data_IF_105302899193
#
_entry.id   IF_105302899193
#
_cell.length_a   1.000
_cell.length_b   1.000
_cell.length_c   1.000
_cell.angle_alpha   90.00
_cell.angle_beta   90.00
_cell.angle_gamma   90.00
#
_symmetry.space_group_name_H-M   'P 1'
#
loop_
_entity.id
_entity.type
_entity.pdbx_description
1 polymer ?
#
# COMPACT_ATOMS: atom_id res chain seq x y z
N UNK A 1 -13.13 -4.53 20.58
CA UNK A 1 -13.83 -3.23 19.63
C UNK A 1 -13.09 -2.45 19.36
N UNK A 2 -12.41 -1.73 20.19
CA UNK A 2 -11.21 -0.55 20.09
C UNK A 2 -9.57 -1.03 19.18
N UNK A 3 -9.40 -2.08 19.38
CA UNK A 3 -8.41 -2.72 18.54
C UNK A 3 -8.98 -3.24 16.78
N UNK A 4 -9.95 -3.66 16.97
CA UNK A 4 -10.25 -3.61 15.72
C UNK A 4 -10.54 -2.81 14.90
N UNK A 5 -11.17 -1.21 15.24
CA UNK A 5 -11.24 -0.43 14.57
C UNK A 5 -9.72 0.80 14.73
N UNK A 6 -9.29 0.38 15.03
CA UNK A 6 -7.38 1.05 15.25
C UNK A 6 -6.73 0.39 14.28
N UNK A 7 -6.79 -0.78 14.04
CA UNK A 7 -6.13 -1.79 12.87
C UNK A 7 -6.14 -1.98 11.92
N UNK A 8 -8.27 -1.38 11.35
CA UNK A 8 -8.82 -1.47 10.17
C UNK A 8 -8.46 0.10 9.56
N UNK A 9 -8.24 1.07 10.36
CA UNK A 9 -8.78 2.02 10.27
C UNK A 9 -6.83 2.22 9.33
N UNK A 10 -6.03 1.98 10.47
CA UNK A 10 -4.01 2.07 10.38
C UNK A 10 -4.50 1.08 8.64
N UNK A 11 -4.40 0.14 8.74
CA UNK A 11 -4.50 -0.68 7.51
C UNK A 11 -4.72 0.08 5.75
N UNK A 12 -6.44 0.24 6.27
CA UNK A 12 -6.91 1.59 5.34
C UNK A 12 -6.19 2.96 4.98
N UNK A 13 -5.63 3.62 6.19
CA UNK A 13 -5.08 4.57 5.63
C UNK A 13 -3.36 4.50 5.40
N UNK A 14 -3.09 3.41 5.71
CA UNK A 14 -1.36 2.77 4.47
C UNK A 14 -1.50 2.44 3.42
N UNK A 15 -2.91 1.51 3.10
CA UNK A 15 -3.06 1.54 1.63
C UNK A 15 -3.60 2.63 1.09
N UNK A 16 -4.06 3.80 1.58
CA UNK A 16 -4.59 5.08 0.82
C UNK A 16 -2.96 5.84 0.55
N UNK A 17 -2.30 6.22 1.73
CA UNK A 17 -1.08 6.65 1.24
C UNK A 17 -0.19 5.81 0.31
N UNK A 18 -0.11 4.62 0.29
CA UNK A 18 0.79 3.78 -0.38
C UNK A 18 0.51 3.79 -1.90
N UNK A 19 -0.98 3.49 -2.35
CA UNK A 19 -1.69 3.85 -3.64
C UNK A 19 -2.20 4.44 -4.13
N UNK A 20 -2.54 5.84 -3.64
CA UNK A 20 -3.08 6.96 -4.04
C UNK A 20 -2.41 8.42 -3.25
N UNK A 21 -1.04 7.99 -2.99
CA UNK A 21 -0.20 9.25 -2.94
C UNK A 21 1.39 9.12 -3.40
N UNK A 22 1.62 9.96 -3.71
CA UNK A 22 3.19 10.45 -3.78
C UNK A 22 4.10 10.52 -2.92
N UNK A 23 3.47 10.32 -1.68
CA UNK A 23 3.94 10.82 -0.06
C UNK A 23 5.45 9.62 -0.39
N UNK A 24 5.24 8.81 -0.74
CA UNK A 24 6.10 7.55 -0.22
C UNK A 24 7.38 8.02 -1.63
N UNK A 25 7.02 8.21 -2.57
CA UNK A 25 8.18 8.85 -3.72
C UNK A 25 9.12 9.88 -3.26
N UNK A 26 8.19 10.94 -2.50
CA UNK A 26 8.81 11.98 -1.87
C UNK A 26 9.65 11.68 -0.39
N UNK A 27 9.02 10.77 0.51
CA UNK A 27 10.04 10.72 1.50
C UNK A 27 11.21 9.24 1.33
N UNK A 28 11.25 8.49 0.26
CA UNK A 28 11.69 7.63 -0.32
C UNK A 28 13.27 8.24 -0.95
N UNK A 29 12.69 9.68 -1.71
CA UNK A 29 13.50 10.41 -2.12
C UNK A 29 14.39 11.12 -1.23
N UNK A 30 13.74 11.73 0.26
CA UNK A 30 14.60 12.44 0.85
C UNK A 30 15.63 12.00 2.02
N UNK A 31 14.99 10.44 1.92
CA UNK A 31 15.43 9.86 2.54
C UNK A 31 17.20 9.10 1.92
N UNK A 32 17.31 9.37 0.70
CA UNK A 32 18.37 8.96 0.23
C UNK A 32 18.07 7.45 -0.68
N UNK A 33 17.14 7.10 -0.56
CA UNK A 33 16.39 5.48 -0.26
C UNK A 33 16.06 5.40 -2.33
N UNK A 34 15.65 6.53 -2.86
CA UNK A 34 15.48 6.51 -4.75
C UNK A 34 16.15 5.75 -4.80
N UNK A 35 17.42 5.32 -5.31
CA UNK A 35 18.76 4.30 -5.60
C UNK A 35 17.98 2.90 -5.59
N UNK A 36 17.56 2.50 -4.62
CA UNK A 36 17.14 1.13 -3.65
C UNK A 36 16.20 0.64 -4.56
N UNK A 37 15.17 2.10 -4.51
CA UNK A 37 13.46 2.05 -4.80
C UNK A 37 13.22 2.43 -6.41
N UNK A 38 14.42 2.26 -7.16
CA UNK A 38 14.60 2.51 -8.83
C UNK A 38 13.19 3.95 -9.08
N UNK A 39 13.46 4.79 -7.80
CA UNK A 39 12.65 5.64 -7.97
C UNK A 39 12.92 7.24 -9.07
N UNK A 40 14.70 6.85 -9.45
CA UNK A 40 15.35 7.55 -10.27
C UNK A 40 15.11 7.48 -11.60
N UNK A 41 14.69 5.79 -12.09
CA UNK A 41 14.46 5.38 -13.18
C UNK A 41 12.43 5.67 -13.80
N UNK A 42 12.33 5.52 -12.36
CA UNK A 42 10.44 6.11 -12.37
C UNK A 42 10.37 7.55 -13.01
N UNK A 43 11.46 8.19 -12.40
CA UNK A 43 11.52 9.34 -13.05
C UNK A 43 12.18 9.96 -14.24
N UNK A 44 12.78 9.19 -14.59
CA UNK A 44 13.10 9.26 -16.20
C UNK A 44 12.06 8.49 -16.98
N UNK A 45 10.84 7.72 -16.55
CA UNK A 45 9.85 7.40 -17.48
C UNK A 45 9.07 7.67 -17.55
N UNK A 46 8.59 8.68 -16.29
CA UNK A 46 7.73 9.95 -16.48
C UNK A 46 7.66 10.66 -17.62
N UNK A 47 9.03 11.54 -17.48
CA UNK A 47 9.30 12.14 -18.96
C UNK A 47 8.76 11.94 -19.84
N UNK A 48 8.82 10.14 -20.22
CA UNK A 48 8.81 10.01 -21.94
C UNK A 48 6.88 9.21 -21.63
N UNK A 49 6.44 8.96 -20.39
CA UNK A 49 4.86 8.35 -20.23
C UNK A 49 4.87 9.52 -19.40
N UNK A 50 3.88 10.42 -19.42
CA UNK A 50 3.33 11.18 -18.19
C UNK A 50 2.34 10.83 -17.61
N UNK A 51 1.43 9.67 -18.18
CA UNK A 51 0.71 8.71 -17.39
C UNK A 51 1.33 7.27 -16.57
N UNK A 52 2.04 7.09 -16.14
CA UNK A 52 2.84 6.19 -15.99
C UNK A 52 2.55 6.07 -14.11
N UNK A 53 2.14 5.32 -13.52
CA UNK A 53 2.04 5.05 -11.99
C UNK A 53 3.28 4.36 -11.66
N UNK A 54 3.35 4.65 -10.33
CA UNK A 54 4.95 4.12 -10.04
C UNK A 54 4.69 2.78 -9.70
N UNK A 55 3.71 2.23 -9.26
CA UNK A 55 3.35 0.83 -8.92
C UNK A 55 3.43 -0.24 -11.05
N UNK A 56 2.66 0.94 -11.37
CA UNK A 56 2.83 -0.08 -12.99
C UNK A 56 4.21 -0.09 -13.53
N UNK A 57 5.09 0.93 -12.92
CA UNK A 57 6.42 1.03 -13.53
C UNK A 57 7.27 -0.65 -12.58
N UNK A 58 7.17 -0.38 -11.40
CA UNK A 58 7.66 -1.57 -10.66
C UNK A 58 7.19 -2.59 -11.31
N UNK A 59 6.21 -2.97 -11.69
CA UNK A 59 5.46 -4.37 -12.30
C UNK A 59 6.63 -4.90 -13.48
N UNK A 60 6.47 -3.39 -14.43
CA UNK A 60 6.66 -3.71 -15.98
C UNK A 60 8.42 -3.86 -15.42
N UNK A 61 9.28 -3.52 -14.70
CA UNK A 61 10.84 -3.58 -14.74
C UNK A 61 10.95 -4.76 -13.47
N UNK A 62 10.13 -5.20 -12.79
CA UNK A 62 10.28 -6.00 -11.73
C UNK A 62 9.58 -7.00 -11.01
N UNK A 63 9.20 -7.36 -12.18
CA UNK A 63 7.87 -8.60 -11.83
C UNK A 63 8.29 -9.74 -10.89
N UNK A 64 8.51 -9.61 -9.28
CA UNK A 64 8.33 -10.64 -8.46
C UNK A 64 7.58 -10.77 -7.78
N UNK A 65 7.41 -11.52 -6.23
CA UNK A 65 6.83 -12.42 -5.35
C UNK A 65 6.89 -10.63 -4.69
N UNK A 66 7.73 -10.15 -4.05
CA UNK A 66 7.46 -9.13 -3.53
C UNK A 66 6.92 -7.79 -3.84
N UNK A 67 7.23 -7.66 -5.19
CA UNK A 67 6.98 -6.19 -5.47
C UNK A 67 5.18 -6.69 -6.20
N UNK A 68 4.90 -7.94 -6.41
CA UNK A 68 3.20 -8.37 -6.31
C UNK A 68 2.66 -7.93 -5.06
N UNK A 69 3.43 -8.12 -3.79
CA UNK A 69 2.93 -7.90 -2.52
C UNK A 69 2.76 -6.46 -1.92
N UNK A 70 3.47 -5.95 -3.00
CA UNK A 70 3.33 -4.28 -2.54
C UNK A 70 2.62 -3.69 -3.32
N UNK A 71 2.88 -4.02 -4.59
CA UNK A 71 1.50 -3.15 -5.52
C UNK A 71 0.23 -3.53 -5.68
N UNK A 72 -0.10 -4.94 -4.90
CA UNK A 72 -1.92 -5.58 -5.19
C UNK A 72 -2.55 -4.89 -3.88
N UNK A 73 -3.57 -3.99 -3.65
CA UNK A 73 -3.99 -3.77 -2.17
C UNK A 73 -4.56 -5.07 -1.76
N UNK A 74 -5.03 -5.89 -2.43
CA UNK A 74 -5.51 -7.24 -1.69
C UNK A 74 -4.26 -7.25 -1.23
N UNK A 75 -3.40 -7.66 -1.58
CA UNK A 75 -1.84 -8.69 -1.02
C UNK A 75 -1.43 -7.78 0.17
N UNK A 76 -1.20 -6.28 -0.29
CA UNK A 76 -0.70 -5.45 0.39
C UNK A 76 -1.92 -5.39 2.23
N UNK A 77 -3.01 -5.34 1.74
CA UNK A 77 -3.85 -5.56 2.87
C UNK A 77 -4.05 -6.70 3.41
N UNK A 78 -3.82 -8.20 3.21
CA UNK A 78 -3.52 -9.16 3.95
C UNK A 78 -2.73 -8.77 4.80
N UNK A 79 -1.16 -8.72 4.76
CA UNK A 79 0.01 -9.26 5.04
C UNK A 79 0.02 -7.86 5.95
N UNK A 80 -0.42 -6.76 5.79
CA UNK A 80 -0.98 -5.30 6.75
C UNK A 80 -1.44 -6.08 8.41
N UNK A 81 -2.53 -6.69 7.77
CA UNK A 81 -3.55 -6.76 8.68
C UNK A 81 -2.96 -7.96 9.27
N UNK A 82 -2.43 -9.23 8.70
CA UNK A 82 -1.72 -10.35 9.59
C UNK A 82 -0.87 -9.78 10.68
N UNK A 83 -0.22 -9.05 10.46
CA UNK A 83 1.04 -8.42 11.05
C UNK A 83 0.67 -7.50 12.35
N UNK A 84 -0.04 -7.05 12.03
CA UNK A 84 -1.03 -6.06 12.64
C UNK A 84 -1.50 -6.82 14.01
N UNK A 85 -2.25 -7.93 13.81
CA UNK A 85 -3.14 -8.56 14.31
C UNK A 85 -2.48 -9.64 15.53
N UNK A 86 -1.25 -9.87 14.47
CA UNK A 86 -0.73 -10.79 15.21
C UNK A 86 0.60 -10.00 16.42
N UNK A 87 0.82 -8.84 15.70
CA UNK A 87 1.45 -7.81 17.06
C UNK A 87 0.41 -7.35 18.17
N UNK A 88 -0.61 -6.69 17.81
CA UNK A 88 -1.75 -6.34 18.34
C UNK A 88 -2.35 -6.63 19.16
N UNK A 89 -2.98 -7.97 19.01
CA UNK A 89 -4.23 -8.80 19.55
C UNK A 89 -3.27 -10.60 19.91
N UNK A 90 -3.82 -11.45 21.06
CA UNK A 90 -3.30 -12.57 20.79
C UNK A 90 -4.75 -13.20 20.32
N UNK A 91 -5.75 -12.58 19.56
CA UNK A 91 -7.08 -13.11 19.31
C UNK A 91 -7.21 -13.11 17.57
N UNK A 92 -6.22 -14.49 16.23
CA UNK A 92 -5.81 -14.57 15.48
C UNK A 92 -7.13 -14.93 14.73
N UNK A 93 -8.33 -14.91 15.44
CA UNK A 93 -9.41 -14.89 14.90
C UNK A 93 -9.79 -13.83 14.46
N UNK A 94 -9.79 -12.84 14.99
CA UNK A 94 -9.99 -11.29 14.50
C UNK A 94 -9.66 -10.53 13.22
N UNK A 95 -8.40 -11.62 12.85
CA UNK A 95 -7.80 -11.42 10.98
C UNK A 95 -8.71 -10.98 9.63
N UNK A 96 -9.98 -11.98 10.14
CA UNK A 96 -10.50 -12.11 8.39
C UNK A 96 -10.93 -10.69 8.77
N UNK A 97 -12.11 -10.20 9.98
CA UNK A 97 -12.82 -8.57 9.97
C UNK A 97 -12.11 -7.93 9.74
N UNK A 98 -11.12 -7.31 10.32
CA UNK A 98 -10.42 -6.60 9.92
C UNK A 98 -9.74 -6.46 8.67
N UNK A 99 -8.83 -7.59 8.34
CA UNK A 99 -9.15 -7.30 6.69
C UNK A 99 -10.22 -6.71 5.31
N UNK A 100 -11.35 -7.50 5.78
CA UNK A 100 -12.24 -7.46 5.24
C UNK A 100 -12.90 -6.11 5.56
N UNK A 101 -12.83 -5.65 6.94
CA UNK A 101 -13.24 -4.12 7.10
C UNK A 101 -12.44 -3.29 6.52
N UNK A 102 -11.03 -3.23 6.64
CA UNK A 102 -9.68 -2.50 5.63
C UNK A 102 -10.11 -2.17 4.52
N UNK A 103 -10.32 -3.55 3.64
CA UNK A 103 -10.53 -3.34 1.95
C UNK A 103 -11.67 -3.22 1.55
N UNK A 104 -12.98 -2.46 3.15
CA UNK A 104 -14.46 -2.07 2.07
C UNK A 104 -14.38 -0.94 2.51
N UNK A 105 -13.22 0.15 3.43
CA UNK A 105 -13.13 1.17 4.04
C UNK A 105 -12.40 1.70 2.54
N UNK A 106 -11.03 1.02 2.16
CA UNK A 106 -10.32 1.60 1.27
C UNK A 106 -10.90 1.82 -0.02
N UNK A 107 -11.63 0.56 -0.37
CA UNK A 107 -12.87 0.90 -1.39
C UNK A 107 -13.57 1.40 -1.54
N UNK A 108 -14.48 2.06 -0.29
CA UNK A 108 -15.42 3.26 -0.44
C UNK A 108 -14.90 3.76 -0.60
N UNK A 109 -13.74 4.73 0.07
CA UNK A 109 -12.80 5.85 0.06
C UNK A 109 -12.48 6.44 -1.31
N UNK A 110 -11.72 5.20 -1.78
CA UNK A 110 -11.29 5.03 -3.25
C UNK A 110 -12.05 5.77 -3.95
N UNK A 111 -13.25 5.21 -4.29
CA UNK A 111 -14.66 5.32 -4.77
C UNK A 111 -15.22 6.79 -4.60
N UNK A 112 -14.96 6.76 -3.27
CA UNK A 112 -15.93 7.78 -3.32
C UNK A 112 -14.60 9.30 -3.61
N UNK A 113 -13.92 9.05 -3.70
CA UNK A 113 -12.66 10.31 -3.74
C UNK A 113 -11.74 10.53 -5.31
N UNK A 114 -12.45 9.63 -6.33
CA UNK A 114 -12.67 9.25 -7.87
C UNK A 114 -10.80 9.16 -7.99
N UNK A 115 -10.63 8.27 -7.03
CA UNK A 115 -8.84 8.33 -7.08
C UNK A 115 -8.67 6.82 -7.90
#
# INVERSE_FOLDING_TARGET
>A
MFEIAFISSAVTLTLLVWFHSEAFIEYATLIGGAKFFHIESYQEALKTKASLMYHDHLLEERNSFFIRLITCPLCLSFWLTLIATFVMTEALWVFPICNVLSLLVYSLIAKLLDL
#
